data_IF_182118367734
#
_entry.id   IF_182118367734
#
_cell.length_a   1.000
_cell.length_b   1.000
_cell.length_c   1.000
_cell.angle_alpha   90.00
_cell.angle_beta   90.00
_cell.angle_gamma   90.00
#
_symmetry.space_group_name_H-M   'P 1'
#
loop_
_entity.id
_entity.type
_entity.pdbx_description
1 polymer ?
#
# COMPACT_ATOMS: atom_id res chain seq x y z
N UNK A 1 -43.77 10.89 1.63
CA UNK A 1 -42.60 11.13 2.36
C UNK A 1 -41.67 10.36 1.71
N UNK A 2 -40.86 11.02 1.35
CA UNK A 2 -39.20 10.26 0.38
C UNK A 2 -38.71 9.20 1.18
N UNK A 3 -38.45 8.13 0.98
CA UNK A 3 -38.13 6.56 1.03
C UNK A 3 -36.23 7.37 0.84
N UNK A 4 -35.69 7.54 1.59
CA UNK A 4 -34.19 7.95 1.54
C UNK A 4 -33.98 6.40 1.85
N UNK A 5 -33.21 5.62 0.58
CA UNK A 5 -32.10 4.74 0.88
C UNK A 5 -31.26 4.97 2.04
N UNK A 6 -31.71 4.33 2.82
CA UNK A 6 -30.36 4.35 3.98
C UNK A 6 -29.03 4.06 3.55
N UNK A 7 -28.26 4.06 3.20
CA UNK A 7 -27.14 3.55 3.13
C UNK A 7 -26.93 2.71 4.70
N UNK A 8 -26.00 1.45 4.61
CA UNK A 8 -25.97 0.64 5.78
C UNK A 8 -25.11 1.71 6.37
N UNK A 9 -25.41 1.80 7.51
CA UNK A 9 -24.41 2.53 8.36
C UNK A 9 -22.78 1.99 8.47
N UNK A 10 -21.94 2.63 8.23
CA UNK A 10 -20.96 2.11 7.90
C UNK A 10 -20.37 2.26 6.80
N UNK A 11 -20.09 2.26 5.47
CA UNK A 11 -20.11 2.25 4.24
C UNK A 11 -19.40 3.33 3.79
N UNK A 12 -19.94 4.66 4.23
CA UNK A 12 -19.01 5.80 4.11
C UNK A 12 -17.86 6.09 4.99
N UNK A 13 -17.93 5.29 5.91
CA UNK A 13 -16.85 5.05 7.08
C UNK A 13 -15.41 4.13 6.37
N UNK A 14 -16.06 2.78 5.73
CA UNK A 14 -15.66 2.30 5.06
C UNK A 14 -14.69 2.68 4.12
N UNK A 15 -15.30 3.31 3.23
CA UNK A 15 -14.73 3.89 1.98
C UNK A 15 -13.78 4.59 2.24
N UNK A 16 -14.03 5.93 3.53
CA UNK A 16 -13.25 7.02 4.03
C UNK A 16 -11.81 6.28 4.50
N UNK A 17 -11.83 4.84 5.35
CA UNK A 17 -10.65 3.86 5.43
C UNK A 17 -9.76 3.62 4.29
N UNK A 18 -10.22 3.32 3.43
CA UNK A 18 -9.87 2.97 1.92
C UNK A 18 -9.30 3.75 0.71
N UNK A 19 -9.61 4.89 1.70
CA UNK A 19 -9.22 6.04 0.24
C UNK A 19 -8.20 6.30 1.73
N UNK A 20 -7.75 6.36 2.51
CA UNK A 20 -6.65 6.74 3.84
C UNK A 20 -6.08 6.01 3.20
N UNK A 21 -5.79 4.37 3.35
CA UNK A 21 -5.17 3.34 2.91
C UNK A 21 -4.53 3.46 1.81
N UNK A 22 -5.20 4.27 0.79
CA UNK A 22 -4.53 4.46 -0.30
C UNK A 22 -3.15 5.58 -0.36
N UNK A 23 -3.99 6.79 0.21
CA UNK A 23 -3.07 7.77 0.58
C UNK A 23 -1.80 7.24 1.13
N UNK A 24 -1.82 6.33 2.50
CA UNK A 24 -0.66 6.39 3.13
C UNK A 24 0.23 5.12 2.52
N UNK A 25 -0.68 4.34 1.89
CA UNK A 25 0.02 3.20 0.28
C UNK A 25 1.08 4.21 -0.52
N UNK A 26 0.75 5.27 -0.69
CA UNK A 26 1.32 6.66 -1.78
C UNK A 26 2.61 7.15 -0.68
N UNK A 27 2.55 7.66 0.52
CA UNK A 27 3.04 8.30 1.36
C UNK A 27 4.16 7.45 2.16
N UNK A 28 4.38 5.90 2.02
CA UNK A 28 4.90 4.77 2.44
C UNK A 28 5.61 4.53 1.23
N UNK A 29 5.31 4.42 -0.05
CA UNK A 29 6.10 4.27 -1.52
C UNK A 29 7.12 5.26 -1.72
N UNK A 30 6.98 6.64 -1.52
CA UNK A 30 7.88 7.46 -1.21
C UNK A 30 8.93 7.54 -0.13
N UNK A 31 8.50 7.18 1.14
CA UNK A 31 8.98 7.04 2.19
C UNK A 31 10.51 5.77 1.62
N UNK A 32 9.91 4.96 1.16
CA UNK A 32 10.82 3.84 0.67
C UNK A 32 11.60 3.93 0.26
N UNK A 33 10.84 4.73 -1.46
CA UNK A 33 12.08 4.89 -2.14
C UNK A 33 13.11 5.99 -1.90
N UNK A 34 13.11 7.23 -0.98
CA UNK A 34 13.60 7.50 -0.48
C UNK A 34 14.87 7.28 0.09
N UNK A 35 14.71 6.53 1.58
CA UNK A 35 15.17 5.10 2.35
C UNK A 35 16.06 4.63 1.47
N UNK A 36 15.20 4.29 0.10
CA UNK A 36 16.43 2.88 -0.50
C UNK A 36 17.36 4.32 -1.41
N UNK A 37 16.67 5.29 -2.00
CA UNK A 37 17.90 6.35 -2.13
C UNK A 37 18.85 6.67 -1.29
N UNK A 38 18.44 7.31 -0.07
CA UNK A 38 19.92 6.99 1.24
C UNK A 38 20.74 6.51 0.71
N UNK A 39 20.27 5.17 1.11
CA UNK A 39 21.30 3.69 1.35
C UNK A 39 21.84 3.01 -0.03
N UNK A 40 21.20 3.58 -0.95
CA UNK A 40 22.31 3.37 -2.44
C UNK A 40 23.21 4.30 -2.35
N UNK A 41 22.93 5.99 -1.88
CA UNK A 41 24.18 6.76 -2.02
C UNK A 41 24.88 6.60 -0.76
N UNK A 42 24.52 6.01 0.20
CA UNK A 42 25.62 5.67 1.23
C UNK A 42 26.39 4.53 0.74
N UNK A 43 26.22 3.45 -0.01
CA UNK A 43 26.66 2.44 -0.86
C UNK A 43 27.91 2.73 -1.24
N UNK A 44 27.51 3.67 -2.48
CA UNK A 44 28.86 4.06 -3.32
C UNK A 44 30.11 5.10 -2.88
N UNK A 45 30.01 4.75 -1.39
CA UNK A 45 31.53 5.42 -0.38
C UNK A 45 32.12 4.52 0.37
N UNK A 46 32.13 3.38 0.07
CA UNK A 46 32.62 1.96 1.02
C UNK A 46 32.13 2.68 2.79
N UNK A 47 30.76 3.02 3.19
CA UNK A 47 30.48 3.72 3.92
C UNK A 47 30.54 2.68 5.00
N UNK A 48 30.96 1.31 5.10
CA UNK A 48 30.93 0.88 6.14
C UNK A 48 32.43 0.40 6.66
N UNK A 49 33.30 1.61 5.90
CA UNK A 49 34.84 1.18 6.47
C UNK A 49 35.55 0.25 5.81
N UNK A 50 36.95 0.15 5.98
CA UNK A 50 37.87 -0.74 5.19
C UNK A 50 38.49 -1.54 6.47
N UNK A 51 38.02 -1.47 7.70
CA UNK A 51 38.34 -2.34 8.68
C UNK A 51 37.38 -3.41 8.94
N UNK A 52 37.68 -4.07 9.80
CA UNK A 52 37.29 -5.88 9.58
C UNK A 52 36.06 -5.87 9.74
N UNK A 53 35.04 -5.18 10.69
CA UNK A 53 33.58 -4.91 10.84
C UNK A 53 33.02 -4.46 9.89
N UNK A 54 33.72 -3.34 8.95
CA UNK A 54 33.37 -2.82 7.95
C UNK A 54 32.75 -4.11 6.91
N UNK A 55 33.57 -4.92 6.51
CA UNK A 55 34.18 -5.82 5.15
C UNK A 55 33.10 -6.94 5.94
N UNK A 56 32.40 -7.00 7.45
CA UNK A 56 31.67 -8.08 7.77
C UNK A 56 30.29 -7.40 7.73
N UNK A 57 30.17 -6.33 7.81
CA UNK A 57 28.99 -5.86 7.57
C UNK A 57 28.53 -5.54 5.91
N UNK A 58 29.52 -5.55 5.21
CA UNK A 58 29.29 -5.73 3.94
C UNK A 58 28.92 -6.87 3.32
N UNK A 59 29.62 -8.08 3.40
CA UNK A 59 29.08 -9.59 3.01
C UNK A 59 28.00 -9.62 4.04
N UNK A 60 27.23 -9.12 5.19
CA UNK A 60 26.09 -9.72 5.39
C UNK A 60 25.03 -8.74 4.18
N UNK A 61 25.39 -7.63 4.12
CA UNK A 61 24.45 -6.65 3.15
C UNK A 61 24.18 -7.34 2.08
N UNK A 62 25.38 -7.24 1.57
CA UNK A 62 25.46 -8.14 -0.07
C UNK A 62 25.44 -9.71 -0.06
N UNK A 63 24.79 -9.87 1.07
CA UNK A 63 24.44 -11.80 1.30
C UNK A 63 23.34 -12.32 0.20
N UNK A 64 23.69 -13.17 -0.48
CA UNK A 64 22.63 -13.86 -1.80
C UNK A 64 21.22 -14.14 -0.78
N UNK A 65 20.52 -13.35 -1.14
CA UNK A 65 19.09 -13.54 -0.78
C UNK A 65 18.09 -14.41 -2.31
N UNK A 66 17.60 -15.81 -1.98
CA UNK A 66 16.91 -16.46 -3.44
C UNK A 66 15.98 -15.50 -4.07
N UNK A 67 15.93 -15.60 -5.33
CA UNK A 67 15.10 -14.71 -6.02
C UNK A 67 15.91 -13.64 -6.35
N UNK A 68 16.28 -12.46 -5.06
CA UNK A 68 16.23 -11.09 -5.31
C UNK A 68 18.32 -10.95 -5.51
N UNK A 69 18.74 -11.93 -5.69
CA UNK A 69 20.25 -11.42 -5.79
C UNK A 69 21.04 -11.07 -4.36
N UNK A 70 20.39 -10.33 -3.64
CA UNK A 70 21.08 -9.93 -2.69
C UNK A 70 20.22 -9.18 -1.49
N UNK A 71 20.29 -9.25 -0.07
CA UNK A 71 19.69 -8.61 0.87
C UNK A 71 19.01 -7.78 0.33
N UNK A 72 20.01 -6.51 -0.15
CA UNK A 72 19.74 -5.44 0.00
C UNK A 72 18.58 -4.97 -1.37
N UNK A 73 18.63 -5.73 -2.38
CA UNK A 73 17.39 -5.96 -3.50
C UNK A 73 16.55 -6.33 -2.61
N UNK A 74 16.22 -7.44 -2.16
CA UNK A 74 15.56 -7.95 -1.28
C UNK A 74 14.49 -7.32 -0.32
N UNK A 75 15.02 -6.38 -0.08
CA UNK A 75 14.53 -5.25 1.12
C UNK A 75 13.85 -4.31 -0.17
N UNK A 76 14.20 -3.82 -1.10
CA UNK A 76 14.29 -3.10 -2.07
C UNK A 76 12.76 -3.13 -2.30
N UNK A 77 12.31 -4.83 -3.18
CA UNK A 77 11.66 -5.11 -3.88
C UNK A 77 10.47 -5.19 -2.14
N UNK A 78 10.48 -6.02 -1.44
CA UNK A 78 9.34 -5.81 -0.72
C UNK A 78 8.96 -4.70 0.17
N UNK A 79 9.97 -4.03 -0.05
CA UNK A 79 9.26 -2.37 0.89
C UNK A 79 8.59 -1.83 -0.20
N UNK A 80 8.25 -1.84 -1.54
CA UNK A 80 7.83 -1.65 -2.68
C UNK A 80 6.54 -2.74 -2.97
N UNK A 81 6.51 -3.36 -2.83
CA UNK A 81 5.23 -4.50 -2.40
C UNK A 81 4.48 -3.79 -1.96
N UNK A 82 4.84 -4.15 -0.55
CA UNK A 82 4.19 -3.80 0.89
C UNK A 82 3.36 -2.32 0.72
N UNK A 83 3.97 -1.24 -0.12
CA UNK A 83 3.03 -0.60 -0.43
C UNK A 83 2.01 -0.58 -1.96
N UNK A 84 2.31 -1.42 -2.45
CA UNK A 84 1.81 -1.94 -3.75
C UNK A 84 0.12 -2.64 -2.64
N UNK A 85 0.49 -3.86 -1.80
CA UNK A 85 -0.79 -4.39 -1.22
C UNK A 85 -1.48 -3.19 -0.87
N UNK A 86 -0.91 -2.13 0.14
CA UNK A 86 -1.78 -1.36 0.87
C UNK A 86 -3.27 -0.86 -0.09
N UNK A 87 -2.16 0.04 -1.41
CA UNK A 87 -2.76 0.34 -2.39
C UNK A 87 -3.83 -0.58 -2.82
N UNK A 88 -3.76 -1.45 -3.12
CA UNK A 88 -4.95 -2.59 -3.97
C UNK A 88 -5.91 -3.01 -2.54
N UNK A 89 -5.50 -3.08 -1.37
CA UNK A 89 -6.45 -3.51 -0.62
C UNK A 89 -7.37 -2.03 -0.02
N UNK A 90 -6.98 -1.03 0.00
CA UNK A 90 -7.53 0.96 -0.22
C UNK A 90 -8.55 0.32 -1.13
N UNK A 91 -7.69 0.37 -2.55
CA UNK A 91 -8.70 -0.02 -4.20
C UNK A 91 -9.74 -0.67 -3.68
N UNK A 92 -9.47 -2.00 -3.11
CA UNK A 92 -10.53 -2.95 -3.18
C UNK A 92 -11.68 -2.61 -2.26
N UNK A 93 -11.48 -2.22 -0.55
CA UNK A 93 -12.76 -1.73 -0.01
C UNK A 93 -12.98 -0.38 -0.84
N UNK A 94 -12.70 0.99 -1.06
CA UNK A 94 -13.83 1.60 -2.12
C UNK A 94 -14.20 0.48 -3.13
N UNK A 95 -14.01 0.13 -4.01
CA UNK A 95 -14.54 -0.22 -4.84
C UNK A 95 -16.41 -1.31 -4.29
N UNK A 96 -15.59 -2.00 -3.51
CA UNK A 96 -16.35 -2.73 -2.92
C UNK A 96 -17.71 -1.54 -2.64
N UNK A 97 -17.68 -0.78 -1.42
CA UNK A 97 -18.68 0.31 -1.24
C UNK A 97 -19.07 0.52 -2.21
N UNK A 98 -18.33 1.12 -3.26
CA UNK A 98 -18.90 2.18 -4.22
C UNK A 98 -20.46 0.81 -5.55
N UNK A 99 -19.53 -0.39 -5.17
CA UNK A 99 -20.39 -1.56 -5.61
C UNK A 99 -21.97 -1.88 -4.81
N UNK A 100 -21.88 -1.51 -3.51
CA UNK A 100 -22.45 -1.47 -2.44
C UNK A 100 -23.98 0.05 -2.43
N UNK A 101 -23.33 0.55 -2.55
CA UNK A 101 -24.07 2.32 -2.65
C UNK A 101 -24.87 1.96 -4.44
N UNK A 102 -24.07 1.53 -5.34
CA UNK A 102 -25.26 1.37 -6.83
C UNK A 102 -26.00 0.40 -6.75
N UNK A 103 -25.73 -0.99 -5.92
CA UNK A 103 -26.92 -1.55 -5.64
C UNK A 103 -28.07 -1.40 -4.82
N UNK A 104 -28.04 -0.88 -4.00
CA UNK A 104 -29.03 0.13 -2.80
C UNK A 104 -29.42 1.14 -3.95
N UNK A 105 -29.17 1.79 -4.73
CA UNK A 105 -29.77 2.85 -5.75
C UNK A 105 -30.93 2.17 -6.44
N UNK A 106 -30.16 0.95 -7.02
CA UNK A 106 -30.85 0.61 -7.96
C UNK A 106 -32.34 -0.23 -7.25
N UNK A 107 -31.87 -0.84 -5.90
CA UNK A 107 -33.28 -1.17 -5.46
C UNK A 107 -33.98 -0.12 -4.83
N UNK A 108 -33.99 1.09 -4.36
CA UNK A 108 -34.96 1.51 -4.21
C UNK A 108 -35.63 2.56 -5.70
N UNK A 109 -34.94 2.04 -6.40
CA UNK A 109 -35.73 2.64 -8.10
C UNK A 109 -36.48 2.28 -8.68
N UNK A 110 -36.43 0.69 -8.54
CA UNK A 110 -37.10 -0.45 -8.17
C UNK A 110 -38.79 -0.57 -7.04
N UNK A 111 -38.41 0.16 -6.39
CA UNK A 111 -39.47 0.27 -4.90
C UNK A 111 -40.48 1.62 -5.90
N UNK A 112 -39.61 2.87 -6.36
CA UNK A 112 -39.84 4.37 -6.22
C UNK A 112 -40.73 3.81 -7.93
N UNK A 113 -40.43 3.09 -8.65
CA UNK A 113 -41.55 2.76 -10.28
C UNK A 113 -42.78 1.63 -9.71
N UNK A 114 -42.94 1.70 -8.46
CA UNK A 114 -44.12 0.61 -8.14
C UNK A 114 -45.16 0.85 -7.22
N UNK A 115 -45.01 2.64 -7.57
CA UNK A 115 -45.89 3.23 -6.22
C UNK A 115 -46.92 3.54 -8.04
#
# INVERSE_FOLDING_TARGET
MSSYLELPEGTEAVAQIGARLRAQAQDFKEQARQILGDIQGLDQGQPWGNDQAGKAFAEQYHKPVEGAGSLALAMQDRLLAAGDLLDELGGTVVTAMQTVESADLAGGADIAGAV
#
